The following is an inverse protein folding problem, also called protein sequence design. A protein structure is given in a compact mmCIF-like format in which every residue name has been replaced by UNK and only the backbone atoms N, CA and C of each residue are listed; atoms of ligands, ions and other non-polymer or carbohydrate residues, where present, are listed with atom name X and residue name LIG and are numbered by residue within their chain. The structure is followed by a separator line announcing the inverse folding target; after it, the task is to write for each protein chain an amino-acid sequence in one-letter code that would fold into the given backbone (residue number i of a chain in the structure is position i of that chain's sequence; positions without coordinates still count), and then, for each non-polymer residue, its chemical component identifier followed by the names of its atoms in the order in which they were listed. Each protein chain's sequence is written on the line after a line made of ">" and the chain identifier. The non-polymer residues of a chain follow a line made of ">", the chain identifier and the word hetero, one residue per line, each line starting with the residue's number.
data_IF_002343846363
#
_entry.id   IF_002343846363
#
_cell.length_a   1.000
_cell.length_b   1.000
_cell.length_c   1.000
_cell.angle_alpha   90.00
_cell.angle_beta   90.00
_cell.angle_gamma   90.00
#
_symmetry.space_group_name_H-M   'P 1'
#
loop_
_entity.id
_entity.type
_entity.pdbx_description
1 polymer ?
#
# COMPACT_ATOMS: atom_id res chain seq x y z
N UNK A 1 20.50 2.48 -13.33
CA UNK A 1 19.82 3.45 -13.29
C UNK A 1 19.45 3.74 -11.78
N UNK A 2 18.85 2.55 -11.01
CA UNK A 2 18.59 2.99 -9.18
C UNK A 2 19.56 3.56 -9.07
N UNK A 3 20.91 3.23 -9.04
CA UNK A 3 22.26 4.28 -8.18
C UNK A 3 22.10 5.35 -8.49
N UNK A 4 22.54 5.70 -10.05
CA UNK A 4 22.79 6.85 -10.96
C UNK A 4 21.55 7.67 -10.05
N UNK A 5 20.36 7.30 -10.64
CA UNK A 5 19.18 8.45 -10.08
C UNK A 5 18.93 9.03 -8.55
N UNK A 6 19.63 7.89 -7.57
CA UNK A 6 19.87 8.39 -6.02
C UNK A 6 21.35 9.35 -5.73
N UNK A 7 21.97 8.95 -6.94
CA UNK A 7 23.26 9.66 -6.37
C UNK A 7 23.15 11.44 -7.04
N UNK A 8 22.11 11.20 -8.50
CA UNK A 8 21.88 12.45 -8.51
C UNK A 8 21.06 13.28 -7.84
N UNK A 9 19.79 12.60 -6.98
CA UNK A 9 19.26 13.09 -6.23
C UNK A 9 19.78 13.44 -4.76
N UNK A 10 20.77 12.56 -4.49
CA UNK A 10 21.57 13.11 -3.36
C UNK A 10 22.86 13.96 -2.93
N UNK A 11 22.99 14.46 -4.79
CA UNK A 11 24.13 15.47 -4.72
C UNK A 11 23.94 16.32 -4.27
N UNK A 12 22.91 17.12 -4.40
CA UNK A 12 22.85 18.37 -3.36
C UNK A 12 22.90 18.52 -1.93
N UNK A 13 22.98 17.45 -1.06
CA UNK A 13 23.13 17.16 0.35
C UNK A 13 24.50 16.26 0.37
N UNK A 14 24.93 15.46 -0.14
CA UNK A 14 26.29 14.64 -0.22
C UNK A 14 27.30 14.94 -1.20
N UNK A 15 27.61 15.95 -1.68
CA UNK A 15 28.54 15.96 -3.03
C UNK A 15 29.86 14.73 -3.31
N UNK A 16 30.37 14.58 -2.39
CA UNK A 16 31.62 14.30 -2.17
C UNK A 16 31.40 12.45 -2.41
N UNK A 17 31.01 12.64 -1.63
CA UNK A 17 30.19 10.29 -1.54
C UNK A 17 29.62 10.32 -2.76
N UNK A 18 28.70 11.41 -3.46
CA UNK A 18 28.00 11.10 -4.54
C UNK A 18 29.01 11.21 -5.80
N UNK A 19 29.98 12.38 -5.99
CA UNK A 19 30.75 12.17 -7.05
C UNK A 19 31.62 10.77 -6.87
N UNK A 20 32.52 10.72 -5.20
CA UNK A 20 33.05 9.02 -5.79
C UNK A 20 32.28 8.03 -6.63
N UNK A 21 30.98 7.98 -5.81
CA UNK A 21 30.18 7.09 -6.48
C UNK A 21 29.57 6.65 -8.08
N UNK A 22 29.57 8.23 -8.18
CA UNK A 22 29.29 8.53 -9.28
C UNK A 22 30.42 8.19 -10.40
N UNK A 23 32.01 8.82 -10.00
CA UNK A 23 33.08 7.96 -10.75
C UNK A 23 33.00 6.49 -10.78
N UNK A 24 32.54 5.77 -9.85
CA UNK A 24 32.83 4.55 -9.59
C UNK A 24 32.15 3.74 -10.92
N UNK A 25 30.92 4.58 -11.45
CA UNK A 25 29.52 4.78 -12.47
C UNK A 25 29.83 4.87 -13.60
N UNK A 26 30.77 5.86 -13.77
CA UNK A 26 31.37 6.80 -14.74
C UNK A 26 32.67 7.19 -14.88
N UNK A 27 33.36 6.36 -15.02
CA UNK A 27 35.34 6.82 -14.42
C UNK A 27 35.46 8.26 -15.72
N UNK A 28 36.36 8.60 -15.19
CA UNK A 28 36.34 10.45 -15.47
C UNK A 28 35.58 11.34 -15.40
N UNK A 29 34.27 11.20 -15.13
CA UNK A 29 33.34 11.99 -15.29
C UNK A 29 32.72 12.63 -13.25
N UNK A 30 32.45 13.80 -13.11
CA UNK A 30 31.79 14.48 -12.07
C UNK A 30 30.42 14.48 -12.31
N UNK A 31 30.00 14.27 -10.99
CA UNK A 31 28.38 14.45 -10.85
C UNK A 31 28.35 15.91 -11.07
N UNK A 32 29.01 17.21 -10.93
CA UNK A 32 28.75 18.53 -10.92
C UNK A 32 28.32 18.90 -12.57
N UNK A 33 28.86 18.14 -13.45
CA UNK A 33 28.54 17.90 -14.51
C UNK A 33 27.11 17.46 -14.96
N UNK A 34 26.73 16.91 -14.20
CA UNK A 34 25.52 15.79 -14.31
C UNK A 34 24.05 16.39 -14.57
N UNK A 35 23.21 16.05 -15.73
CA UNK A 35 21.94 16.68 -15.57
C UNK A 35 20.61 16.21 -14.68
N UNK A 36 20.02 16.77 -14.36
CA UNK A 36 18.58 16.17 -13.44
C UNK A 36 18.35 15.18 -13.96
N UNK A 37 17.65 13.99 -13.03
CA UNK A 37 17.40 12.82 -13.84
C UNK A 37 15.53 13.22 -14.34
N UNK A 38 15.52 12.03 -15.19
CA UNK A 38 13.91 12.77 -15.97
C UNK A 38 13.06 11.63 -15.21
N UNK A 39 11.95 11.63 -14.89
CA UNK A 39 11.08 10.30 -14.34
C UNK A 39 10.46 9.72 -15.54
N UNK A 40 10.37 8.85 -15.46
CA UNK A 40 9.76 7.70 -15.85
C UNK A 40 8.20 7.45 -16.52
N UNK A 41 7.61 6.74 -16.64
CA UNK A 41 6.16 6.17 -16.83
C UNK A 41 5.54 5.92 -15.27
N UNK A 42 4.98 6.29 -14.78
CA UNK A 42 4.46 5.57 -13.42
C UNK A 42 3.40 4.56 -13.93
N UNK A 43 3.53 2.98 -13.06
CA UNK A 43 2.17 2.39 -13.23
C UNK A 43 1.77 2.36 -11.71
N UNK A 44 0.66 3.41 -11.54
CA UNK A 44 -0.31 3.35 -10.29
C UNK A 44 -0.78 1.57 -10.07
N UNK A 45 -1.30 0.67 -10.77
CA UNK A 45 -1.49 -0.22 -10.13
C UNK A 45 -0.49 -1.12 -9.54
N UNK A 46 0.75 -1.11 -10.25
CA UNK A 46 2.10 -1.76 -9.65
C UNK A 46 2.27 -0.71 -8.01
N UNK A 47 2.19 0.03 -8.24
CA UNK A 47 2.70 1.07 -6.50
C UNK A 47 1.33 0.45 -5.59
N UNK A 48 0.53 0.55 -5.87
CA UNK A 48 -1.37 0.14 -4.92
C UNK A 48 -0.66 -1.60 -4.36
N UNK A 49 -0.61 -2.13 -5.43
CA UNK A 49 0.13 -3.67 -4.99
C UNK A 49 0.92 -3.94 -4.38
N UNK A 50 2.10 -3.20 -4.57
CA UNK A 50 3.29 -3.01 -3.69
C UNK A 50 3.06 -2.52 -2.38
N UNK A 51 2.62 -1.74 -2.22
CA UNK A 51 1.93 -0.95 -0.96
C UNK A 51 0.81 -1.96 0.19
N UNK A 52 -0.13 -2.58 -0.56
CA UNK A 52 -0.91 -3.66 -0.52
C UNK A 52 0.03 -4.65 0.33
N UNK A 53 1.00 -5.24 -0.41
CA UNK A 53 2.12 -6.45 -0.02
C UNK A 53 2.81 -5.91 0.89
N UNK A 54 3.40 -4.93 1.29
CA UNK A 54 3.93 -4.17 2.77
C UNK A 54 2.88 -4.22 3.72
N UNK A 55 1.84 -3.72 3.45
CA UNK A 55 0.87 -3.72 4.46
C UNK A 55 0.13 -4.91 4.69
N UNK A 56 0.40 -5.85 3.99
CA UNK A 56 -0.05 -7.62 4.57
C UNK A 56 0.87 -8.26 5.29
N UNK A 57 2.20 -7.71 4.51
CA UNK A 57 3.13 -8.49 5.78
C UNK A 57 3.71 -7.55 6.83
N UNK A 58 3.48 -6.28 6.75
CA UNK A 58 3.61 -5.82 8.45
C UNK A 58 2.01 -6.17 9.05
N UNK A 59 1.36 -6.18 9.02
CA UNK A 59 -0.06 -6.91 9.58
C UNK A 59 0.34 -8.59 10.07
N UNK A 60 0.79 -9.28 8.91
CA UNK A 60 1.12 -10.76 9.37
C UNK A 60 2.27 -10.81 10.79
N UNK A 61 3.09 -10.06 10.29
CA UNK A 61 4.74 -10.20 11.29
C UNK A 61 3.67 -9.60 12.93
N UNK A 62 3.21 -8.39 13.00
CA UNK A 62 2.28 -8.03 14.28
C UNK A 62 1.47 -8.74 14.77
N UNK A 63 0.78 -9.84 14.11
CA UNK A 63 -0.17 -10.94 14.66
C UNK A 63 0.37 -11.94 14.61
N UNK A 64 1.51 -12.32 14.06
CA UNK A 64 2.36 -13.28 14.51
C UNK A 64 2.96 -13.00 15.96
N UNK A 65 3.35 -11.67 16.07
CA UNK A 65 4.26 -11.61 17.22
C UNK A 65 3.12 -11.84 17.95
N UNK A 66 2.04 -11.41 18.42
CA UNK A 66 1.13 -11.27 19.75
C UNK A 66 0.51 -12.90 19.96
N UNK A 67 0.48 -13.41 18.79
CA UNK A 67 0.36 -15.28 18.85
C UNK A 67 1.77 -16.17 19.24
N UNK A 68 2.62 -15.44 19.56
CA UNK A 68 3.44 -16.02 20.01
C UNK A 68 3.89 -15.67 21.44
N UNK A 69 3.86 -13.99 21.75
CA UNK A 69 3.75 -14.13 23.07
C UNK A 69 2.84 -14.44 24.04
N UNK A 70 1.38 -14.35 23.63
CA UNK A 70 0.58 -14.64 24.08
C UNK A 70 0.26 -16.62 24.45
N UNK A 71 0.86 -17.44 23.74
CA UNK A 71 0.87 -18.84 23.76
C UNK A 71 2.28 -19.36 23.89
N UNK A 72 3.10 -18.61 23.88
CA UNK A 72 4.49 -18.88 23.69
C UNK A 72 5.23 -20.33 23.51
N UNK A 73 4.59 -19.84 21.78
CA UNK A 73 4.84 -20.87 20.44
C UNK A 73 5.61 -20.57 20.18
N UNK A 74 5.83 -21.39 19.04
CA UNK A 74 7.11 -20.62 17.95
C UNK A 74 5.63 -21.49 16.62
N UNK A 75 5.67 -21.00 15.47
CA UNK A 75 5.39 -21.09 14.44
C UNK A 75 6.10 -21.31 13.56
N UNK A 76 5.65 -22.69 12.76
CA UNK A 76 6.68 -22.71 11.25
C UNK A 76 5.95 -22.79 10.00
N UNK A 77 4.50 -22.64 10.25
CA UNK A 77 3.99 -22.97 8.92
C UNK A 77 2.29 -22.16 9.10
N UNK A 78 2.78 -21.18 8.48
CA UNK A 78 1.20 -20.25 7.81
C UNK A 78 0.08 -20.63 6.55
N UNK A 79 -1.06 -20.60 6.63
CA UNK A 79 -1.69 -20.65 5.95
C UNK A 79 -2.36 -19.03 5.59
N UNK A 80 -2.44 -18.56 3.91
CA UNK A 80 -3.47 -17.26 4.21
C UNK A 80 -4.07 -17.70 2.68
N UNK A 81 -5.35 -17.26 3.34
CA UNK A 81 -6.58 -16.84 2.54
C UNK A 81 -6.68 -15.87 2.13
N UNK A 82 -7.36 -16.02 0.59
CA UNK A 82 -7.73 -14.81 -0.09
C UNK A 82 -9.20 -14.75 -0.68
N UNK A 83 -9.91 -13.75 -0.71
CA UNK A 83 -11.20 -13.82 -1.13
C UNK A 83 -11.36 -13.48 -2.68
N UNK A 84 -11.44 -14.07 -3.64
CA UNK A 84 -11.76 -13.83 -4.47
C UNK A 84 -12.47 -12.43 -5.01
N UNK A 85 -13.65 -12.64 -4.27
CA UNK A 85 -15.05 -12.15 -4.22
C UNK A 85 -15.32 -11.31 -3.08
N UNK A 86 -15.45 -10.17 -2.84
CA UNK A 86 -16.42 -9.55 -1.40
C UNK A 86 -18.18 -10.35 -1.55
N UNK A 87 -17.74 -10.97 0.52
CA UNK A 87 -18.88 -11.75 0.71
C UNK A 87 -20.39 -10.44 0.02
N UNK A 88 -21.79 -11.51 0.13
CA UNK A 88 -22.85 -10.45 -0.85
C UNK A 88 -23.06 -9.13 0.30
N UNK A 89 -22.93 -9.38 1.17
CA UNK A 89 -23.48 -8.77 2.11
C UNK A 89 -22.21 -7.17 1.99
N UNK A 90 -21.14 -7.42 1.71
CA UNK A 90 -19.80 -6.55 1.42
C UNK A 90 -20.19 -5.83 0.24
N UNK A 91 -20.63 -6.95 -1.07
CA UNK A 91 -20.89 -6.42 -2.26
C UNK A 91 -22.11 -5.02 -2.39
N UNK A 92 -23.01 -5.52 -1.45
CA UNK A 92 -24.53 -4.89 -0.99
C UNK A 92 -23.96 -3.39 -0.61
N UNK A 93 -23.34 -3.27 0.38
CA UNK A 93 -23.00 -2.15 1.08
C UNK A 93 -22.28 -1.44 0.19
N UNK A 94 -20.86 -1.90 -0.35
CA UNK A 94 -20.26 -1.29 -1.04
C UNK A 94 -21.35 -0.49 -2.51
N UNK A 95 -21.61 -1.41 -2.89
CA UNK A 95 -22.56 -0.63 -3.87
C UNK A 95 -23.66 0.71 -2.90
N UNK A 96 -24.23 0.45 -2.25
CA UNK A 96 -24.88 1.27 -1.71
C UNK A 96 -24.37 3.10 -1.09
N UNK A 97 -22.59 2.52 -1.04
CA UNK A 97 -21.85 3.37 -0.44
C UNK A 97 -21.48 3.84 -2.02
N UNK A 98 -21.09 3.39 -3.16
CA UNK A 98 -20.86 4.16 -4.08
C UNK A 98 -22.03 4.84 -4.62
N UNK A 99 -23.42 4.60 -4.89
CA UNK A 99 -24.60 5.59 -4.72
C UNK A 99 -24.08 6.84 -4.26
N UNK A 100 -24.31 7.05 -2.70
CA UNK A 100 -23.95 7.89 -1.87
C UNK A 100 -23.03 9.02 -2.24
N UNK A 101 -21.84 8.44 -2.74
CA UNK A 101 -20.54 9.00 -3.09
C UNK A 101 -21.12 9.50 -4.48
N UNK A 102 -21.27 8.94 -5.23
CA UNK A 102 -21.97 9.81 -6.51
C UNK A 102 -22.99 10.96 -6.54
N UNK A 103 -23.61 10.77 -5.89
CA UNK A 103 -24.84 12.01 -5.77
C UNK A 103 -24.31 13.07 -4.79
N UNK A 104 -23.89 13.00 -3.77
CA UNK A 104 -23.01 13.82 -2.67
C UNK A 104 -21.57 13.84 -2.73
N UNK A 105 -20.63 13.58 -3.75
CA UNK A 105 -19.24 13.64 -3.85
C UNK A 105 -18.44 13.01 -2.33
N UNK A 106 -19.02 13.03 -1.51
CA UNK A 106 -18.88 12.65 -0.20
C UNK A 106 -20.02 11.78 0.49
N UNK A 107 -19.29 11.00 1.45
CA UNK A 107 -20.13 10.10 2.14
C UNK A 107 -20.61 10.53 3.80
N UNK A 108 -22.14 10.02 3.27
CA UNK A 108 -22.93 10.68 4.88
C UNK A 108 -22.16 10.21 6.01
N UNK A 109 -22.97 10.96 7.00
CA UNK A 109 -22.40 10.48 8.63
C UNK A 109 -22.56 9.49 8.78
N UNK A 110 -21.70 8.67 9.60
CA UNK A 110 -22.23 6.95 9.96
C UNK A 110 -23.17 6.79 10.68
N UNK A 111 -23.52 8.00 11.53
CA UNK A 111 -24.95 7.74 12.12
C UNK A 111 -26.47 7.57 10.99
N UNK A 112 -26.39 8.11 9.87
CA UNK A 112 -27.24 8.24 9.09
C UNK A 112 -27.10 6.64 8.53
N UNK A 113 -25.71 6.51 8.07
CA UNK A 113 -25.76 5.42 7.26
C UNK A 113 -26.00 4.07 8.21
N UNK A 114 -25.25 4.18 9.53
CA UNK A 114 -26.59 2.86 10.51
C UNK A 114 -27.47 2.74 10.72
N UNK A 115 -28.40 3.81 10.66
CA UNK A 115 -29.91 3.47 10.43
C UNK A 115 -30.41 2.86 9.30
N UNK A 116 -29.86 3.85 8.40
CA UNK A 116 -30.31 2.95 6.89
C UNK A 116 -30.25 1.50 6.11
N UNK A 117 -28.77 1.16 6.86
CA UNK A 117 -28.30 -0.34 7.13
C UNK A 117 -28.84 -1.42 7.97
N UNK A 118 -29.18 -0.51 9.20
CA UNK A 118 -30.20 -1.53 10.16
C UNK A 118 -31.11 -2.58 9.70
N UNK A 119 -31.98 -1.54 8.97
CA UNK A 119 -33.52 -2.28 8.14
C UNK A 119 -33.16 -3.61 7.17
N UNK A 120 -32.15 -3.52 6.61
CA UNK A 120 -31.78 -4.29 5.37
C UNK A 120 -31.59 -5.81 5.90
N UNK A 121 -32.42 -6.78 5.21
CA UNK A 121 -32.36 -7.99 5.38
C UNK A 121 -30.45 -8.77 4.81
N UNK A 122 -30.59 -7.75 3.77
CA UNK A 122 -29.89 -8.35 2.89
C UNK A 122 -28.09 -8.20 3.32
N UNK A 123 -28.05 -7.55 4.78
CA UNK A 123 -27.05 -7.72 5.69
C UNK A 123 -26.89 -8.60 6.64
N UNK A 124 -27.87 -9.49 7.00
CA UNK A 124 -27.61 -10.57 7.82
C UNK A 124 -26.65 -11.31 7.17
N UNK A 125 -25.62 -11.59 8.37
CA UNK A 125 -24.22 -11.95 8.53
C UNK A 125 -24.62 -13.83 8.50
N UNK A 126 -25.57 -14.35 7.94
CA UNK A 126 -25.86 -15.71 7.62
C UNK A 126 -25.55 -16.28 6.31
N UNK A 127 -25.24 -14.98 5.31
CA UNK A 127 -24.70 -15.08 4.43
C UNK A 127 -23.59 -15.05 4.20
N UNK A 128 -22.38 -15.25 5.07
CA UNK A 128 -21.07 -15.44 5.07
C UNK A 128 -20.64 -16.54 4.18
#
# INVERSE_FOLDING_TARGET
>A
RFIEVQTLLLAPICPHVCDYVYQLLYPNKSIMEAKWPTPGKIDQSLIDSCNYLINTVHYFRNRSKILTTQQNKKYNVAVIYVACNYPRWQIFVINQLKIFFKENLSFPDNKILSSYFKDRQEIDKKYA
#
